data_IF_783617551760
#
_entry.id   IF_783617551760
#
_cell.length_a   1.000
_cell.length_b   1.000
_cell.length_c   1.000
_cell.angle_alpha   90.00
_cell.angle_beta   90.00
_cell.angle_gamma   90.00
#
_symmetry.space_group_name_H-M   'P 1'
#
loop_
_entity.id
_entity.type
_entity.pdbx_description
1 polymer ?
#
# COMPACT_ATOMS: atom_id res chain seq x y z
N UNK A 1 62.32 39.89 -42.48
CA UNK A 1 62.33 40.12 -41.09
C UNK A 1 61.53 39.55 -39.95
N UNK A 2 61.70 38.59 -38.81
CA UNK A 2 63.13 38.25 -38.70
C UNK A 2 62.74 37.23 -37.28
N UNK A 3 63.68 36.00 -37.10
CA UNK A 3 63.18 34.91 -36.40
C UNK A 3 63.35 35.35 -34.44
N UNK A 4 62.24 34.21 -34.27
CA UNK A 4 62.84 33.63 -32.66
C UNK A 4 61.96 34.86 -31.66
N UNK A 5 62.32 33.87 -30.36
CA UNK A 5 62.40 32.79 -29.76
C UNK A 5 61.45 32.28 -29.43
N UNK A 6 61.43 30.95 -28.50
CA UNK A 6 60.39 30.15 -27.85
C UNK A 6 62.03 30.33 -25.88
N UNK A 7 60.80 29.98 -25.07
CA UNK A 7 61.21 29.22 -23.84
C UNK A 7 60.29 28.84 -23.27
N UNK A 8 60.67 28.35 -21.81
CA UNK A 8 61.34 26.83 -21.60
C UNK A 8 60.46 25.66 -20.91
N UNK A 9 61.03 24.62 -20.98
CA UNK A 9 60.12 23.41 -20.42
C UNK A 9 60.58 23.79 -18.75
N UNK A 10 59.55 23.24 -18.06
CA UNK A 10 59.30 22.80 -16.57
C UNK A 10 59.12 21.43 -16.22
N UNK A 11 59.30 20.11 -16.09
CA UNK A 11 58.65 19.23 -14.99
C UNK A 11 57.50 18.26 -14.68
N UNK A 12 57.77 17.01 -14.79
CA UNK A 12 57.10 15.93 -14.14
C UNK A 12 57.03 15.91 -12.86
N UNK A 13 56.08 15.25 -12.47
CA UNK A 13 56.14 13.99 -11.40
C UNK A 13 55.24 13.09 -11.60
N UNK A 14 56.08 11.45 -11.29
CA UNK A 14 55.87 10.33 -11.16
C UNK A 14 54.56 9.89 -11.15
N UNK A 15 54.19 8.78 -12.26
CA UNK A 15 53.69 7.79 -12.44
C UNK A 15 54.08 6.61 -11.24
N UNK A 16 53.21 6.67 -9.99
CA UNK A 16 52.64 5.74 -9.35
C UNK A 16 52.75 4.74 -9.50
N UNK A 17 54.17 3.39 -9.45
CA UNK A 17 53.67 2.04 -9.29
C UNK A 17 52.51 1.52 -8.55
N UNK A 18 51.37 0.74 -9.20
CA UNK A 18 51.14 0.15 -8.55
C UNK A 18 51.19 -1.58 -8.66
N UNK A 19 51.13 -2.53 -7.34
CA UNK A 19 52.09 -3.74 -7.32
C UNK A 19 51.63 -4.68 -7.94
N UNK A 20 52.23 -5.34 -8.12
CA UNK A 20 52.23 -7.01 -8.68
C UNK A 20 51.47 -7.68 -7.96
N UNK A 21 50.17 -8.84 -8.15
CA UNK A 21 49.62 -9.46 -7.39
C UNK A 21 50.89 -10.98 -7.12
N UNK A 22 51.15 -11.71 -5.80
CA UNK A 22 51.49 -12.26 -5.39
C UNK A 22 51.15 -13.43 -5.56
N UNK A 23 51.43 -14.75 -5.94
CA UNK A 23 51.50 -16.04 -5.41
C UNK A 23 50.47 -16.92 -5.36
N UNK A 24 50.85 -17.96 -6.38
CA UNK A 24 49.90 -18.94 -6.54
C UNK A 24 49.40 -19.98 -5.40
N UNK A 25 48.23 -20.33 -5.18
CA UNK A 25 47.89 -21.71 -4.22
C UNK A 25 46.86 -22.57 -4.93
N UNK A 26 47.57 -23.72 -5.51
CA UNK A 26 46.74 -24.95 -6.26
C UNK A 26 45.51 -25.31 -5.33
N UNK A 27 44.43 -25.44 -6.32
CA UNK A 27 42.66 -26.11 -6.37
C UNK A 27 42.77 -27.22 -6.73
N UNK A 28 41.90 -28.06 -6.60
CA UNK A 28 42.65 -29.49 -7.43
C UNK A 28 41.18 -30.06 -8.00
N UNK A 29 42.03 -30.71 -9.33
CA UNK A 29 40.66 -31.14 -10.27
C UNK A 29 39.77 -31.23 -10.34
N UNK A 30 38.77 -30.49 -11.46
CA UNK A 30 37.65 -30.39 -11.51
C UNK A 30 37.05 -30.48 -13.07
N UNK A 31 36.36 -31.74 -13.52
CA UNK A 31 35.81 -32.09 -14.81
C UNK A 31 35.81 -30.71 -15.62
N UNK A 32 36.17 -31.10 -17.03
CA UNK A 32 36.59 -30.01 -18.14
C UNK A 32 34.94 -29.27 -18.05
N UNK A 33 34.87 -27.77 -18.13
CA UNK A 33 33.58 -27.00 -17.85
C UNK A 33 33.77 -27.10 -19.32
N UNK A 34 32.38 -27.64 -19.99
CA UNK A 34 32.31 -27.38 -21.36
C UNK A 34 31.71 -25.79 -22.11
N UNK A 35 32.81 -24.80 -22.64
CA UNK A 35 32.83 -23.62 -22.82
C UNK A 35 30.67 -23.55 -23.88
N UNK A 36 29.90 -22.92 -22.73
CA UNK A 36 29.00 -23.25 -23.36
C UNK A 36 28.04 -21.61 -23.10
N UNK A 37 29.12 -20.75 -23.46
CA UNK A 37 28.82 -19.31 -22.90
C UNK A 37 28.41 -18.67 -24.44
N UNK A 38 26.91 -18.17 -24.38
CA UNK A 38 26.37 -17.67 -25.58
C UNK A 38 27.35 -16.28 -25.74
N UNK A 39 28.14 -15.73 -26.54
CA UNK A 39 29.07 -14.42 -26.69
C UNK A 39 27.87 -13.16 -26.87
N UNK A 40 27.60 -12.25 -26.24
CA UNK A 40 27.30 -10.68 -26.40
C UNK A 40 27.89 -10.39 -28.04
N UNK A 41 26.68 -9.20 -28.03
CA UNK A 41 26.77 -8.74 -29.75
C UNK A 41 28.15 -8.03 -29.74
N UNK A 42 29.03 -7.37 -28.73
CA UNK A 42 30.14 -6.75 -28.25
C UNK A 42 31.25 -7.86 -27.94
N UNK A 43 30.91 -9.02 -27.65
CA UNK A 43 32.07 -9.83 -27.03
C UNK A 43 32.24 -10.73 -29.17
N UNK A 44 31.52 -10.52 -29.84
CA UNK A 44 31.61 -11.26 -31.04
C UNK A 44 32.68 -10.14 -31.67
N UNK A 45 31.72 -8.95 -32.08
CA UNK A 45 32.79 -7.56 -32.32
C UNK A 45 34.34 -8.04 -32.03
N UNK A 46 34.33 -7.75 -30.40
CA UNK A 46 36.00 -8.10 -30.22
C UNK A 46 36.69 -9.66 -30.59
N UNK A 47 36.12 -10.46 -30.81
CA UNK A 47 36.08 -11.66 -30.94
C UNK A 47 36.56 -11.66 -32.70
N UNK A 48 36.14 -10.55 -34.05
CA UNK A 48 36.31 -10.31 -34.82
C UNK A 48 37.54 -9.69 -35.02
N UNK A 49 37.43 -8.36 -34.11
CA UNK A 49 38.66 -7.66 -34.38
C UNK A 49 39.89 -8.28 -33.96
N UNK A 50 39.97 -9.09 -32.93
CA UNK A 50 40.85 -9.96 -32.74
C UNK A 50 41.44 -11.26 -33.25
N UNK A 51 41.19 -11.71 -34.19
CA UNK A 51 41.04 -12.14 -35.45
C UNK A 51 41.22 -11.63 -36.78
N UNK A 52 40.81 -10.34 -37.20
CA UNK A 52 41.24 -9.39 -37.92
C UNK A 52 42.96 -9.35 -37.86
N UNK A 53 43.15 -8.95 -36.62
CA UNK A 53 44.47 -8.62 -36.92
C UNK A 53 45.56 -9.88 -36.69
N UNK A 54 45.03 -10.91 -36.52
CA UNK A 54 45.94 -12.35 -36.82
C UNK A 54 45.48 -12.79 -38.21
N UNK A 55 45.50 -12.21 -38.89
CA UNK A 55 45.26 -12.35 -40.51
C UNK A 55 46.17 -12.10 -41.38
N UNK A 56 46.25 -13.04 -42.37
CA UNK A 56 48.09 -12.86 -43.44
C UNK A 56 47.37 -11.85 -44.25
N UNK A 57 48.26 -10.50 -44.01
CA UNK A 57 48.03 -8.73 -45.20
C UNK A 57 48.13 -9.95 -46.53
N UNK A 58 46.68 -9.02 -47.17
CA UNK A 58 46.13 -9.16 -48.48
C UNK A 58 45.14 -10.67 -48.79
N UNK A 59 45.51 -11.47 -47.65
CA UNK A 59 44.81 -12.87 -48.03
C UNK A 59 43.55 -13.08 -46.37
N UNK A 60 42.33 -13.62 -46.99
CA UNK A 60 41.35 -13.99 -46.18
C UNK A 60 41.96 -15.22 -44.47
N UNK A 61 42.98 -15.51 -45.12
CA UNK A 61 43.65 -16.96 -44.24
C UNK A 61 44.30 -15.77 -43.21
N UNK A 62 43.81 -17.24 -41.48
CA UNK A 62 44.14 -16.66 -40.35
C UNK A 62 45.87 -17.10 -40.30
N UNK A 63 46.66 -16.66 -39.26
CA UNK A 63 47.82 -17.33 -39.07
C UNK A 63 47.48 -18.31 -37.92
N UNK A 64 48.84 -19.23 -37.94
CA UNK A 64 48.41 -20.11 -37.20
C UNK A 64 48.02 -20.50 -35.94
N UNK A 65 47.00 -21.27 -35.53
CA UNK A 65 46.81 -20.97 -34.32
C UNK A 65 46.00 -20.29 -33.60
N UNK A 66 45.86 -18.83 -34.71
CA UNK A 66 44.64 -17.69 -34.31
C UNK A 66 43.19 -18.40 -33.77
N UNK A 67 42.53 -19.38 -34.40
CA UNK A 67 41.36 -19.50 -33.70
C UNK A 67 41.61 -20.57 -32.89
N UNK A 68 42.38 -20.91 -32.49
CA UNK A 68 42.61 -21.73 -30.81
C UNK A 68 43.08 -20.75 -29.97
N UNK A 69 43.54 -19.89 -30.15
CA UNK A 69 43.89 -18.57 -29.37
C UNK A 69 42.73 -17.62 -29.03
N UNK A 70 41.81 -17.59 -29.87
CA UNK A 70 40.51 -16.84 -30.13
C UNK A 70 39.90 -17.94 -28.96
N UNK A 71 39.59 -19.39 -29.42
CA UNK A 71 38.53 -20.32 -28.33
C UNK A 71 39.12 -19.99 -26.84
N UNK A 72 40.68 -20.01 -26.89
CA UNK A 72 40.88 -19.73 -25.58
C UNK A 72 40.39 -18.27 -25.12
N UNK A 73 41.15 -17.35 -25.62
CA UNK A 73 40.85 -16.04 -24.83
C UNK A 73 39.39 -15.74 -24.50
N UNK A 74 38.28 -15.73 -25.57
CA UNK A 74 37.13 -15.57 -25.54
C UNK A 74 36.23 -17.27 -24.56
N UNK A 75 36.55 -18.09 -24.19
CA UNK A 75 36.59 -19.03 -23.37
C UNK A 75 35.26 -19.93 -24.34
N UNK A 76 35.67 -19.81 -25.61
CA UNK A 76 34.48 -20.90 -26.24
C UNK A 76 34.60 -21.80 -27.72
N UNK A 77 34.18 -22.54 -27.94
CA UNK A 77 34.62 -24.07 -29.02
C UNK A 77 35.30 -23.05 -30.16
N UNK A 78 35.94 -23.70 -30.01
CA UNK A 78 37.01 -23.51 -31.56
C UNK A 78 36.06 -23.61 -33.20
N UNK A 79 34.71 -24.27 -33.13
CA UNK A 79 33.60 -23.89 -34.09
C UNK A 79 32.87 -23.04 -34.29
N UNK A 80 32.88 -22.41 -32.57
CA UNK A 80 32.06 -21.09 -32.74
C UNK A 80 32.80 -20.10 -33.17
N UNK A 81 34.39 -19.97 -33.20
CA UNK A 81 35.43 -19.08 -33.51
C UNK A 81 34.87 -18.96 -35.29
N UNK A 82 35.25 -20.05 -35.72
CA UNK A 82 35.07 -20.78 -36.89
C UNK A 82 33.89 -20.20 -37.95
N UNK A 83 32.93 -20.42 -37.17
CA UNK A 83 31.77 -20.21 -37.97
C UNK A 83 31.47 -18.75 -37.53
N UNK A 84 31.98 -17.62 -36.62
CA UNK A 84 31.86 -16.73 -36.90
C UNK A 84 33.19 -15.97 -37.77
N UNK A 85 34.25 -16.31 -38.15
CA UNK A 85 34.68 -15.79 -39.12
C UNK A 85 34.78 -16.30 -40.89
N UNK A 86 34.20 -17.49 -40.55
CA UNK A 86 33.62 -17.70 -42.08
C UNK A 86 32.11 -17.20 -42.17
N UNK A 87 31.52 -16.25 -41.39
CA UNK A 87 30.76 -15.50 -41.97
C UNK A 87 30.84 -14.04 -42.18
N UNK A 88 32.04 -13.43 -41.17
CA UNK A 88 32.88 -12.56 -41.34
C UNK A 88 33.58 -11.92 -43.01
N UNK A 89 34.02 -13.37 -43.17
CA UNK A 89 34.52 -13.37 -44.78
C UNK A 89 33.82 -13.44 -45.88
N UNK A 90 31.89 -14.13 -45.33
CA UNK A 90 31.39 -13.94 -46.69
C UNK A 90 30.44 -12.99 -47.02
N UNK A 91 30.60 -12.32 -45.62
CA UNK A 91 30.16 -10.70 -45.39
C UNK A 91 30.98 -9.65 -46.46
N UNK A 92 32.09 -10.33 -46.06
CA UNK A 92 33.41 -8.98 -46.75
C UNK A 92 33.58 -9.29 -48.33
N UNK A 93 33.25 -11.04 -48.39
CA UNK A 93 33.47 -10.92 -49.99
C UNK A 93 32.23 -10.91 -50.59
N UNK A 94 31.17 -10.29 -50.45
CA UNK A 94 29.70 -9.88 -50.62
C UNK A 94 30.02 -8.18 -50.97
N UNK A 95 30.38 -7.76 -50.14
CA UNK A 95 30.98 -6.25 -50.39
C UNK A 95 30.32 -5.35 -49.51
N UNK A 96 29.87 -5.96 -48.36
CA UNK A 96 29.19 -5.56 -47.21
C UNK A 96 30.49 -4.42 -46.10
N UNK A 97 29.50 -2.76 -46.01
CA UNK A 97 30.56 -2.32 -45.57
C UNK A 97 31.08 -2.53 -43.91
N UNK A 98 29.70 -3.52 -43.31
CA UNK A 98 30.48 -3.85 -41.86
C UNK A 98 30.22 -5.67 -41.85
N UNK A 99 31.04 -6.29 -41.81
CA UNK A 99 31.39 -7.76 -40.95
C UNK A 99 30.76 -8.59 -40.43
N UNK A 100 29.37 -9.62 -40.60
CA UNK A 100 28.29 -10.01 -39.81
C UNK A 100 28.78 -10.63 -38.74
N UNK A 101 28.59 -9.85 -37.71
CA UNK A 101 28.92 -10.63 -36.43
C UNK A 101 27.41 -10.69 -35.54
N UNK A 102 26.27 -10.87 -35.88
CA UNK A 102 25.02 -11.14 -35.25
C UNK A 102 24.59 -11.92 -34.91
N UNK A 103 23.78 -12.65 -33.96
CA UNK A 103 23.60 -13.61 -33.51
C UNK A 103 22.45 -14.27 -34.32
N UNK A 104 22.41 -15.53 -34.63
CA UNK A 104 21.38 -16.06 -35.20
C UNK A 104 19.79 -16.49 -34.48
N UNK A 105 20.53 -16.10 -33.30
CA UNK A 105 19.14 -16.76 -32.29
C UNK A 105 18.66 -15.29 -31.38
N UNK A 106 17.54 -14.73 -32.60
CA UNK A 106 17.24 -13.37 -32.77
C UNK A 106 15.79 -13.81 -32.77
N UNK A 107 14.97 -13.29 -31.37
CA UNK A 107 13.46 -13.79 -31.05
C UNK A 107 12.97 -14.24 -30.22
N UNK A 108 11.82 -14.55 -30.35
CA UNK A 108 11.37 -15.59 -29.12
C UNK A 108 11.71 -17.38 -29.49
N UNK A 109 13.13 -17.50 -28.77
CA UNK A 109 13.26 -18.86 -28.49
C UNK A 109 12.79 -19.34 -27.19
N UNK A 110 12.44 -20.73 -27.44
CA UNK A 110 11.64 -21.51 -26.09
C UNK A 110 10.50 -22.08 -26.43
N UNK A 111 9.68 -22.82 -25.53
CA UNK A 111 8.56 -23.08 -25.94
C UNK A 111 7.05 -22.39 -25.95
N UNK A 112 6.53 -21.74 -26.94
CA UNK A 112 5.42 -21.10 -27.18
C UNK A 112 4.78 -21.70 -25.91
N UNK A 113 4.00 -20.49 -25.37
CA UNK A 113 3.58 -20.43 -24.46
C UNK A 113 1.86 -21.02 -24.99
N UNK A 114 1.07 -21.72 -24.03
CA UNK A 114 -0.18 -21.84 -24.90
C UNK A 114 -1.22 -20.59 -24.35
N UNK A 115 -2.03 -20.09 -25.30
CA UNK A 115 -3.21 -19.56 -24.88
C UNK A 115 -4.16 -20.04 -24.19
N UNK A 116 -4.43 -19.94 -23.32
CA UNK A 116 -5.79 -20.15 -22.58
C UNK A 116 -6.86 -19.36 -22.02
N UNK A 117 -7.07 -18.06 -22.69
CA UNK A 117 -7.90 -16.88 -23.29
C UNK A 117 -8.96 -17.76 -22.93
N UNK A 118 -9.44 -18.38 -23.73
CA UNK A 118 -10.61 -18.98 -23.71
C UNK A 118 -11.29 -19.68 -22.58
N UNK A 119 -9.96 -20.84 -22.31
CA UNK A 119 -10.30 -21.56 -21.32
C UNK A 119 -10.87 -20.36 -19.92
N UNK A 120 -10.27 -19.23 -19.37
CA UNK A 120 -10.26 -18.41 -18.56
C UNK A 120 -11.75 -17.65 -19.03
N UNK A 121 -12.32 -16.97 -20.47
CA UNK A 121 -13.62 -16.71 -20.56
C UNK A 121 -14.60 -17.54 -19.58
N UNK A 122 -14.28 -18.93 -19.68
CA UNK A 122 -14.95 -20.38 -19.33
C UNK A 122 -15.22 -19.67 -17.28
N UNK A 123 -14.63 -19.25 -17.01
CA UNK A 123 -14.60 -19.09 -15.64
C UNK A 123 -15.54 -18.04 -15.37
N UNK A 124 -16.43 -17.72 -15.70
CA UNK A 124 -17.67 -16.70 -15.65
C UNK A 124 -18.67 -17.72 -15.31
N UNK A 125 -18.65 -18.49 -16.09
CA UNK A 125 -19.56 -19.71 -16.13
C UNK A 125 -19.90 -20.74 -15.14
N UNK A 126 -18.39 -20.86 -14.66
CA UNK A 126 -18.58 -21.66 -13.92
C UNK A 126 -19.34 -21.68 -12.22
N UNK A 127 -20.10 -22.44 -11.63
CA UNK A 127 -20.95 -22.47 -10.15
C UNK A 127 -19.89 -21.84 -9.08
N UNK A 128 -19.97 -20.49 -8.39
CA UNK A 128 -19.33 -20.13 -7.20
C UNK A 128 -18.78 -20.87 -6.22
N UNK A 129 -19.41 -22.32 -6.02
CA UNK A 129 -18.91 -22.92 -5.47
C UNK A 129 -17.87 -23.86 -5.91
N UNK A 130 -17.43 -23.83 -7.09
CA UNK A 130 -16.16 -24.15 -8.11
C UNK A 130 -15.17 -23.53 -8.08
N UNK A 131 -15.74 -21.83 -7.61
CA UNK A 131 -14.39 -21.05 -7.71
C UNK A 131 -13.92 -20.71 -6.43
N UNK A 132 -14.03 -21.52 -5.61
CA UNK A 132 -13.59 -20.73 -4.06
C UNK A 132 -11.88 -21.44 -3.88
N UNK A 133 -11.28 -22.03 -4.15
CA UNK A 133 -10.42 -22.54 -3.99
C UNK A 133 -9.69 -22.08 -5.20
N UNK A 134 -8.16 -21.87 -5.23
CA UNK A 134 -7.80 -22.02 -7.00
C UNK A 134 -7.05 -23.68 -7.73
N UNK A 135 -7.26 -24.55 -6.15
CA UNK A 135 -7.36 -26.01 -6.53
C UNK A 135 -8.25 -26.25 -7.53
N UNK A 136 -9.76 -25.88 -6.86
CA UNK A 136 -10.69 -26.06 -7.37
C UNK A 136 -11.38 -25.86 -8.57
N UNK A 137 -10.87 -24.21 -9.05
CA UNK A 137 -11.02 -23.44 -9.86
C UNK A 137 -10.01 -24.22 -10.83
N UNK A 138 -8.60 -24.30 -10.83
CA UNK A 138 -8.18 -25.10 -12.21
C UNK A 138 -9.00 -26.36 -11.98
N UNK A 139 -9.44 -27.28 -11.22
CA UNK A 139 -10.02 -28.59 -11.38
C UNK A 139 -10.97 -27.92 -12.90
N UNK A 140 -12.06 -27.52 -11.98
CA UNK A 140 -13.06 -26.60 -12.79
C UNK A 140 -12.95 -26.28 -14.44
N UNK A 141 -11.90 -25.58 -14.28
CA UNK A 141 -11.67 -24.71 -15.63
C UNK A 141 -10.58 -25.75 -16.52
N UNK A 142 -9.51 -26.76 -16.21
CA UNK A 142 -9.03 -27.43 -16.66
C UNK A 142 -7.40 -26.99 -17.07
N UNK A 143 -7.21 -25.62 -16.36
CA UNK A 143 -6.26 -24.89 -16.44
C UNK A 143 -5.45 -25.50 -14.83
N UNK A 144 -3.80 -26.06 -15.96
CA UNK A 144 -2.98 -26.06 -14.19
C UNK A 144 -2.49 -25.33 -13.20
N UNK A 145 -2.78 -25.81 -12.11
CA UNK A 145 -3.20 -24.97 -10.64
C UNK A 145 -2.14 -23.84 -11.08
N UNK A 146 -0.53 -23.86 -11.85
CA UNK A 146 0.65 -23.03 -10.86
C UNK A 146 0.39 -21.94 -11.97
N UNK A 147 0.10 -22.28 -13.77
CA UNK A 147 -0.60 -21.67 -14.72
C UNK A 147 -1.77 -20.74 -14.56
N UNK A 148 -2.69 -21.41 -13.78
CA UNK A 148 -4.10 -20.94 -13.78
C UNK A 148 -3.63 -19.20 -12.19
N UNK A 149 -2.45 -19.61 -11.21
CA UNK A 149 -2.12 -18.64 -10.41
C UNK A 149 -1.60 -17.73 -11.50
N UNK A 150 -0.53 -18.25 -12.17
CA UNK A 150 0.18 -17.17 -12.99
C UNK A 150 -0.39 -15.49 -13.61
N UNK A 151 -1.75 -16.54 -14.34
CA UNK A 151 -2.59 -16.15 -15.10
C UNK A 151 -3.25 -14.64 -14.65
N UNK A 152 -3.74 -15.01 -13.35
CA UNK A 152 -4.67 -14.54 -12.33
C UNK A 152 -3.48 -13.24 -11.95
N UNK A 153 -2.36 -13.49 -11.48
CA UNK A 153 -1.25 -12.77 -11.40
C UNK A 153 -1.11 -11.48 -12.39
N UNK A 154 -0.92 -12.21 -13.75
CA UNK A 154 -0.36 -11.39 -15.37
C UNK A 154 -1.74 -10.44 -15.18
N UNK A 155 -2.63 -11.07 -15.16
CA UNK A 155 -4.39 -10.39 -15.48
C UNK A 155 -4.52 -8.96 -14.50
N UNK A 156 -3.59 -8.99 -13.63
CA UNK A 156 -3.85 -7.68 -12.58
C UNK A 156 -4.69 -7.93 -11.42
N UNK A 157 -5.24 -9.54 -11.35
CA UNK A 157 -6.21 -9.75 -10.29
C UNK A 157 -5.30 -10.73 -8.95
N UNK A 158 -3.96 -10.52 -9.04
CA UNK A 158 -3.45 -11.26 -7.71
C UNK A 158 -3.59 -10.40 -6.19
N UNK A 159 -4.68 -9.60 -5.86
CA UNK A 159 -5.21 -9.32 -4.94
C UNK A 159 -6.51 -9.79 -5.12
N UNK A 160 -7.36 -10.89 -5.16
CA UNK A 160 -8.68 -11.21 -4.68
C UNK A 160 -9.14 -9.90 -3.73
N UNK A 161 -10.04 -9.12 -4.88
CA UNK A 161 -11.12 -8.34 -4.28
C UNK A 161 -11.95 -9.36 -3.12
N UNK A 162 -11.51 -9.67 -1.78
CA UNK A 162 -12.09 -10.33 -1.01
C UNK A 162 -13.02 -9.10 -0.99
N UNK A 163 -14.25 -9.04 -1.56
CA UNK A 163 -15.54 -8.72 -1.39
C UNK A 163 -15.42 -8.33 0.40
N UNK A 164 -15.28 -7.36 1.17
CA UNK A 164 -15.46 -7.37 2.44
C UNK A 164 -16.36 -7.89 2.84
N UNK A 165 -16.52 -9.11 3.56
CA UNK A 165 -17.86 -9.97 3.57
C UNK A 165 -18.38 -9.07 4.53
N UNK A 166 -19.60 -9.30 3.55
CA UNK A 166 -20.59 -7.97 4.07
C UNK A 166 -21.39 -8.96 5.44
N UNK A 167 -21.78 -8.29 6.31
CA UNK A 167 -22.41 -8.80 7.21
C UNK A 167 -24.21 -9.33 6.86
N UNK A 168 -24.74 -10.40 7.19
CA UNK A 168 -25.91 -10.89 6.60
C UNK A 168 -27.04 -9.73 7.91
N UNK A 169 -27.91 -9.55 7.21
CA UNK A 169 -28.86 -8.54 7.64
C UNK A 169 -30.09 -9.02 8.06
N UNK A 170 -30.78 -8.63 8.95
CA UNK A 170 -32.19 -9.07 8.76
C UNK A 170 -32.87 -8.02 8.81
N UNK A 171 -34.12 -8.12 8.66
CA UNK A 171 -35.21 -7.04 8.29
C UNK A 171 -34.96 -5.74 9.08
N UNK A 172 -34.57 -6.20 10.35
CA UNK A 172 -34.90 -5.39 11.55
C UNK A 172 -33.37 -4.77 11.47
N UNK A 173 -32.58 -4.95 11.11
CA UNK A 173 -31.30 -3.76 10.55
C UNK A 173 -31.41 -3.33 9.46
N UNK A 174 -32.17 -3.57 8.39
CA UNK A 174 -32.26 -2.97 7.51
C UNK A 174 -33.40 -1.52 7.57
N UNK A 175 -34.00 -1.87 8.26
CA UNK A 175 -34.77 -0.78 9.35
C UNK A 175 -34.35 -0.07 9.55
N UNK A 176 -33.48 -0.20 10.79
CA UNK A 176 -32.98 0.43 11.45
C UNK A 176 -31.57 1.27 10.89
N UNK A 177 -31.16 0.99 10.06
CA UNK A 177 -30.25 1.29 8.91
C UNK A 177 -30.94 2.63 7.78
N UNK A 178 -32.12 1.84 7.48
CA UNK A 178 -33.26 2.89 6.91
C UNK A 178 -33.48 4.61 8.00
N UNK A 179 -34.25 4.02 8.94
CA UNK A 179 -33.85 5.60 9.82
C UNK A 179 -33.15 5.90 10.24
N UNK A 180 -31.55 5.55 10.29
CA UNK A 180 -30.38 6.23 10.64
C UNK A 180 -30.16 7.25 9.03
N UNK A 181 -30.08 6.16 7.84
CA UNK A 181 -30.15 7.55 7.09
C UNK A 181 -30.84 8.79 6.45
N UNK A 182 -32.45 7.95 7.12
CA UNK A 182 -33.55 9.15 7.03
C UNK A 182 -32.71 10.36 8.07
N UNK A 183 -32.81 10.07 9.30
CA UNK A 183 -32.11 11.14 10.02
C UNK A 183 -31.33 11.88 9.91
N UNK A 184 -30.32 11.37 8.75
CA UNK A 184 -29.13 12.59 8.11
C UNK A 184 -29.51 13.28 6.98
N UNK A 185 -30.92 13.32 6.90
CA UNK A 185 -31.40 14.16 5.41
C UNK A 185 -31.96 15.41 6.16
N UNK A 186 -31.99 16.46 5.37
CA UNK A 186 -32.38 17.63 5.36
C UNK A 186 -33.65 17.88 5.34
N UNK A 187 -34.40 19.07 5.46
CA UNK A 187 -35.75 18.85 4.78
C UNK A 187 -35.71 18.94 2.99
N UNK A 188 -35.08 19.69 2.66
CA UNK A 188 -34.40 20.13 1.04
C UNK A 188 -33.85 18.56 0.65
N UNK A 189 -33.58 17.56 1.11
CA UNK A 189 -33.19 16.63 0.59
C UNK A 189 -31.60 16.65 0.96
N UNK A 190 -30.80 17.23 0.79
CA UNK A 190 -29.47 17.28 1.16
C UNK A 190 -29.05 16.55 2.51
N UNK A 191 -27.85 15.79 2.20
CA UNK A 191 -27.28 15.00 3.93
C UNK A 191 -26.55 16.42 4.78
N UNK A 192 -26.55 15.94 5.90
CA UNK A 192 -26.40 16.60 7.00
C UNK A 192 -24.76 16.98 6.78
N UNK A 193 -24.20 17.75 6.35
CA UNK A 193 -22.50 18.45 6.76
C UNK A 193 -22.11 18.01 7.46
N UNK A 194 -22.33 17.23 8.59
CA UNK A 194 -21.77 16.44 9.76
C UNK A 194 -20.56 17.01 10.15
N UNK A 195 -20.48 18.52 10.16
CA UNK A 195 -19.22 19.53 10.96
C UNK A 195 -19.43 19.05 12.17
N UNK A 196 -20.45 18.91 12.63
CA UNK A 196 -20.41 18.55 14.26
C UNK A 196 -20.03 16.98 14.57
N UNK A 197 -20.10 16.21 13.71
CA UNK A 197 -19.64 14.72 14.17
C UNK A 197 -17.96 14.55 14.31
N UNK A 198 -17.72 13.50 15.10
CA UNK A 198 -15.98 13.44 15.12
C UNK A 198 -16.09 11.92 14.97
N UNK A 199 -15.57 11.28 13.78
CA UNK A 199 -15.68 9.48 14.18
C UNK A 199 -14.64 8.64 14.52
N UNK A 200 -15.09 8.02 15.08
CA UNK A 200 -13.65 6.91 16.10
C UNK A 200 -14.13 5.39 15.42
N UNK A 201 -12.90 5.21 14.95
CA UNK A 201 -12.90 3.62 14.86
C UNK A 201 -11.69 3.08 15.45
N UNK A 202 -11.32 1.49 15.82
CA UNK A 202 -10.60 0.95 16.40
C UNK A 202 -9.66 -0.23 15.13
N UNK A 203 -8.51 -0.11 15.44
CA UNK A 203 -7.87 -1.13 14.69
C UNK A 203 -6.82 -1.99 15.41
N UNK A 204 -6.24 -3.04 14.56
CA UNK A 204 -5.19 -3.59 14.69
C UNK A 204 -4.19 -3.28 13.83
N UNK A 205 -2.77 -3.05 14.25
CA UNK A 205 -1.75 -2.68 13.25
C UNK A 205 -0.44 -3.07 13.78
N UNK A 206 0.15 -3.77 12.67
CA UNK A 206 1.41 -4.38 12.92
C UNK A 206 2.61 -3.71 11.91
N UNK A 207 3.41 -4.08 12.37
CA UNK A 207 4.58 -3.72 11.07
C UNK A 207 4.64 -4.92 10.38
N UNK A 208 5.25 -4.50 9.25
CA UNK A 208 5.29 -5.54 7.79
C UNK A 208 6.21 -6.59 7.98
N UNK A 209 7.10 -6.38 8.86
CA UNK A 209 8.71 -6.92 9.37
C UNK A 209 8.59 -7.67 10.42
N UNK A 210 7.42 -7.67 11.35
CA UNK A 210 7.28 -8.43 12.42
C UNK A 210 5.52 -8.29 12.65
N UNK A 211 5.45 -9.54 12.29
CA UNK A 211 3.48 -10.06 12.49
C UNK A 211 3.32 -10.60 14.13
N UNK A 212 4.38 -10.31 14.43
CA UNK A 212 3.94 -10.83 15.95
C UNK A 212 3.26 -9.98 16.85
N UNK A 213 4.02 -8.65 16.61
CA UNK A 213 3.80 -7.31 17.41
C UNK A 213 2.57 -6.87 17.04
N UNK A 214 1.33 -6.77 17.70
CA UNK A 214 0.75 -5.88 17.30
C UNK A 214 -0.13 -5.18 18.28
N UNK A 215 -0.71 -4.01 17.74
CA UNK A 215 -1.21 -2.95 18.68
C UNK A 215 -2.88 -2.95 18.20
N UNK A 216 -3.58 -2.33 19.15
CA UNK A 216 -4.80 -2.14 18.64
C UNK A 216 -4.75 -0.56 18.98
N UNK A 217 -4.96 0.35 18.17
CA UNK A 217 -5.39 1.85 17.75
C UNK A 217 -6.58 2.30 17.94
N UNK A 218 -7.39 3.10 18.67
CA UNK A 218 -8.11 4.48 18.04
C UNK A 218 -7.87 5.64 17.90
N UNK A 219 -8.59 5.89 16.58
CA UNK A 219 -7.96 7.01 15.37
C UNK A 219 -9.32 7.78 15.13
N UNK A 220 -9.60 9.12 16.10
CA UNK A 220 -10.55 9.78 15.48
C UNK A 220 -10.02 11.06 14.60
N UNK A 221 -11.07 11.29 13.78
CA UNK A 221 -11.55 12.33 12.98
C UNK A 221 -12.55 13.08 13.06
N UNK A 222 -12.77 14.55 12.75
CA UNK A 222 -13.96 15.53 12.33
C UNK A 222 -13.82 15.86 11.04
N UNK A 223 -14.67 16.84 10.51
CA UNK A 223 -14.51 16.75 9.12
C UNK A 223 -13.65 18.44 8.98
N UNK A 224 -12.52 17.90 8.11
CA UNK A 224 -12.51 19.44 7.88
C UNK A 224 -12.51 21.08 7.32
N UNK A 225 -12.46 21.82 7.99
CA UNK A 225 -13.39 23.24 8.14
C UNK A 225 -12.31 24.32 8.39
N UNK A 226 -13.02 25.24 7.73
CA UNK A 226 -12.38 26.56 8.38
C UNK A 226 -13.12 27.15 9.71
N UNK A 227 -11.92 27.75 10.73
CA UNK A 227 -12.92 28.24 12.17
C UNK A 227 -12.73 29.54 12.40
N UNK A 228 -13.30 30.45 11.91
CA UNK A 228 -13.43 31.88 11.71
C UNK A 228 -13.17 32.51 13.13
N UNK A 229 -13.26 31.97 14.29
CA UNK A 229 -12.89 32.31 15.25
C UNK A 229 -11.52 32.01 16.02
N UNK A 230 -11.05 31.26 15.18
CA UNK A 230 -9.10 30.56 15.35
C UNK A 230 -8.24 31.61 14.22
N UNK A 231 -8.69 31.82 12.98
CA UNK A 231 -8.83 32.32 11.77
C UNK A 231 -8.12 31.13 11.42
N UNK A 232 -8.11 29.89 10.92
CA UNK A 232 -7.02 28.77 11.10
C UNK A 232 -7.89 27.35 10.84
N UNK A 233 -7.55 26.75 9.43
CA UNK A 233 -8.09 25.83 8.61
C UNK A 233 -7.67 24.68 9.55
N UNK A 234 -9.28 23.95 10.17
CA UNK A 234 -8.79 22.33 11.03
C UNK A 234 -9.12 21.34 9.80
N UNK A 235 -7.56 21.04 10.12
CA UNK A 235 -7.65 19.56 9.16
C UNK A 235 -8.24 18.17 9.32
N UNK A 236 -9.16 18.20 10.05
CA UNK A 236 -9.97 16.91 10.36
C UNK A 236 -9.03 16.42 11.08
N UNK A 237 -7.84 16.10 11.87
CA UNK A 237 -7.19 15.51 12.61
C UNK A 237 -7.12 15.30 14.11
N UNK A 238 -7.87 14.72 15.23
CA UNK A 238 -7.99 14.71 16.50
C UNK A 238 -6.69 13.68 17.21
N UNK A 239 -6.82 12.53 17.05
CA UNK A 239 -5.60 12.22 17.13
C UNK A 239 -5.43 10.27 17.00
N UNK A 240 -4.17 9.67 17.17
CA UNK A 240 -4.42 8.41 17.46
C UNK A 240 -3.64 7.79 18.55
N UNK A 241 -4.32 6.79 18.99
CA UNK A 241 -3.97 6.44 20.15
C UNK A 241 -3.81 4.81 20.56
N UNK A 242 -2.81 4.25 20.57
CA UNK A 242 -2.41 3.05 21.05
C UNK A 242 -2.87 2.63 22.40
N UNK A 243 -3.24 1.53 22.56
CA UNK A 243 -3.98 0.56 23.21
C UNK A 243 -2.89 -0.57 24.18
N UNK A 244 -2.49 0.77 25.28
CA UNK A 244 -0.61 0.04 26.28
C UNK A 244 -1.28 0.43 27.84
N UNK A 245 -0.38 -0.78 28.40
CA UNK A 245 -0.41 -0.33 29.46
C UNK A 245 0.95 -0.43 30.61
N UNK A 246 1.17 0.66 31.27
CA UNK A 246 2.09 0.92 31.34
C UNK A 246 2.57 -0.57 33.01
N UNK A 247 3.88 -1.21 32.55
CA UNK A 247 4.06 -2.18 33.47
C UNK A 247 5.23 -1.74 34.27
N UNK A 248 5.58 -2.51 35.59
CA UNK A 248 6.75 -1.63 36.21
C UNK A 248 7.47 -2.95 36.21
N UNK A 249 9.09 -2.88 35.50
CA UNK A 249 9.52 -4.20 35.21
C UNK A 249 10.62 -4.24 36.82
N UNK A 250 10.84 -5.10 36.84
CA UNK A 250 12.01 -5.39 38.36
C UNK A 250 13.12 -5.58 37.60
N UNK A 251 13.88 -4.83 38.19
CA UNK A 251 15.28 -4.35 37.80
C UNK A 251 16.33 -6.23 38.41
N UNK A 252 16.67 -6.46 36.94
CA UNK A 252 18.18 -7.72 38.08
C UNK A 252 19.06 -6.78 38.63
N UNK A 253 19.43 -7.31 39.53
CA UNK A 253 20.66 -6.55 40.57
C UNK A 253 22.16 -6.62 40.28
N UNK A 254 22.05 -5.52 39.64
CA UNK A 254 23.37 -4.90 38.62
C UNK A 254 24.32 -3.71 39.76
N UNK A 255 25.16 -4.44 40.63
CA UNK A 255 25.83 -3.25 41.44
C UNK A 255 26.12 -1.53 41.10
N UNK A 256 24.81 -0.69 41.13
CA UNK A 256 25.10 0.70 41.02
C UNK A 256 24.41 1.37 41.39
N UNK A 257 24.54 2.01 42.65
CA UNK A 257 23.54 2.63 43.38
C UNK A 257 23.15 3.77 42.90
N UNK A 258 21.58 3.63 41.69
CA UNK A 258 20.36 4.73 41.84
C UNK A 258 19.54 3.61 41.20
N UNK A 259 18.32 3.30 41.86
CA UNK A 259 17.49 2.21 41.01
C UNK A 259 16.35 3.41 40.64
N UNK A 260 16.52 3.57 39.49
CA UNK A 260 15.63 4.34 39.27
C UNK A 260 14.68 3.39 38.36
N UNK A 261 13.62 3.27 38.59
CA UNK A 261 12.48 2.26 38.10
C UNK A 261 11.69 2.56 36.80
N UNK A 262 12.56 1.95 35.55
CA UNK A 262 11.54 2.27 34.42
C UNK A 262 10.23 2.02 34.07
N UNK A 263 9.36 2.53 34.13
CA UNK A 263 8.44 2.28 33.60
C UNK A 263 8.21 1.59 31.77
N UNK A 264 8.02 0.55 31.44
CA UNK A 264 7.30 0.08 30.15
C UNK A 264 6.18 0.39 29.92
N UNK A 265 5.86 0.16 28.58
CA UNK A 265 4.54 0.31 27.65
C UNK A 265 4.46 -1.24 26.93
N UNK A 266 3.45 -2.04 27.46
CA UNK A 266 3.09 -3.38 27.59
C UNK A 266 1.95 -3.41 26.31
N UNK A 267 2.06 -3.97 25.27
CA UNK A 267 0.61 -4.35 24.45
C UNK A 267 -0.06 -4.66 25.17
N UNK A 268 -1.85 -4.44 24.88
CA UNK A 268 -2.88 -4.71 26.07
C UNK A 268 -3.22 -6.00 24.87
N UNK A 269 -3.42 -7.12 25.33
CA UNK A 269 -3.80 -8.44 24.78
C UNK A 269 -5.41 -8.59 24.04
N UNK A 270 -6.34 -8.14 25.62
CA UNK A 270 -7.84 -7.61 25.33
C UNK A 270 -7.84 -6.42 25.51
N UNK A 271 -8.91 -5.23 24.57
CA UNK A 271 -8.84 -3.88 24.99
C UNK A 271 -10.60 -4.44 25.53
N UNK A 272 -10.74 -3.76 26.78
CA UNK A 272 -12.27 -4.13 27.48
C UNK A 272 -13.27 -2.93 27.18
N UNK A 273 -14.29 -2.56 27.31
CA UNK A 273 -15.57 -1.32 26.89
C UNK A 273 -14.80 -0.35 27.89
N UNK A 274 -14.39 -0.45 29.14
CA UNK A 274 -13.83 0.49 29.94
C UNK A 274 -12.92 0.57 29.85
N UNK A 275 -11.75 0.13 29.04
CA UNK A 275 -10.91 1.18 28.20
C UNK A 275 -10.97 1.95 27.47
N UNK A 276 -11.88 1.52 26.42
CA UNK A 276 -12.26 2.42 25.10
C UNK A 276 -13.05 3.23 25.92
N UNK A 277 -13.87 3.23 26.70
CA UNK A 277 -14.23 4.41 27.56
C UNK A 277 -13.83 5.16 28.13
N UNK A 278 -12.67 4.32 29.09
CA UNK A 278 -11.56 5.79 29.53
C UNK A 278 -10.72 6.39 28.16
N UNK A 279 -10.81 6.23 27.58
CA UNK A 279 -10.00 6.89 26.16
C UNK A 279 -10.65 7.80 25.25
N UNK A 280 -11.71 7.32 25.59
CA UNK A 280 -12.74 8.22 24.91
C UNK A 280 -13.05 9.35 25.51
N UNK A 281 -13.16 9.54 27.13
CA UNK A 281 -13.10 10.52 28.25
C UNK A 281 -12.05 10.81 28.37
N UNK A 282 -10.41 10.47 28.24
CA UNK A 282 -9.36 11.19 28.90
C UNK A 282 -8.69 11.54 27.60
N UNK A 283 -9.22 11.15 26.41
CA UNK A 283 -8.11 11.81 25.56
C UNK A 283 -9.06 12.12 24.41
N UNK A 284 -9.79 11.75 23.80
CA UNK A 284 -10.50 12.27 22.86
C UNK A 284 -11.68 13.34 23.28
N UNK A 285 -12.17 13.08 24.61
CA UNK A 285 -13.02 14.57 24.72
C UNK A 285 -11.76 15.49 24.95
N UNK A 286 -11.24 15.40 25.86
CA UNK A 286 -9.95 16.48 25.87
C UNK A 286 -9.82 17.22 24.15
N UNK A 287 -9.36 16.13 23.59
CA UNK A 287 -8.74 16.35 22.08
C UNK A 287 -9.53 17.11 21.02
N UNK A 288 -11.04 16.97 21.30
CA UNK A 288 -12.12 17.72 20.87
C UNK A 288 -12.18 18.99 21.31
N UNK A 289 -11.90 19.57 22.32
CA UNK A 289 -11.96 20.77 23.62
C UNK A 289 -10.87 21.35 22.47
N UNK A 290 -10.02 21.03 22.32
CA UNK A 290 -8.79 21.36 21.89
C UNK A 290 -8.71 22.02 20.85
N UNK A 291 -9.05 21.00 19.95
CA UNK A 291 -8.54 21.26 18.52
C UNK A 291 -9.87 21.51 17.66
N UNK A 292 -11.20 21.13 18.02
CA UNK A 292 -12.44 21.49 17.26
C UNK A 292 -12.71 22.74 16.87
N UNK A 293 -13.18 23.06 16.01
CA UNK A 293 -13.73 25.01 15.40
C UNK A 293 -14.66 25.16 16.23
N UNK A 294 -14.46 26.21 17.38
CA UNK A 294 -15.01 27.02 18.48
C UNK A 294 -16.40 27.44 18.21
N UNK A 295 -16.17 27.82 16.89
CA UNK A 295 -18.02 28.60 16.21
C UNK A 295 -19.22 27.35 16.51
N UNK A 296 -18.42 25.65 16.40
CA UNK A 296 -19.27 24.86 16.93
C UNK A 296 -19.91 24.52 18.50
N UNK A 297 -18.80 25.31 18.95
CA UNK A 297 -19.44 24.86 20.57
C UNK A 297 -20.59 25.19 21.21
N UNK A 298 -21.51 26.00 20.29
CA UNK A 298 -23.01 26.17 20.77
C UNK A 298 -24.05 25.17 20.26
N UNK A 299 -23.24 24.22 19.61
CA UNK A 299 -23.91 22.96 19.02
C UNK A 299 -23.50 21.39 19.14
N UNK A 300 -24.16 20.76 19.74
CA UNK A 300 -23.88 19.38 20.12
C UNK A 300 -23.25 18.59 18.98
N UNK A 301 -21.76 17.89 19.58
CA UNK A 301 -20.81 17.83 19.41
C UNK A 301 -21.62 15.70 18.87
N UNK A 302 -21.51 15.29 18.22
CA UNK A 302 -21.27 13.69 18.16
C UNK A 302 -20.09 12.44 18.12
N UNK A 303 -19.92 12.20 19.36
CA UNK A 303 -18.96 11.49 18.70
C UNK A 303 -19.58 9.48 18.53
N UNK A 304 -19.16 9.49 16.91
CA UNK A 304 -20.38 8.58 16.03
C UNK A 304 -18.80 7.34 16.37
N UNK A 305 -19.08 6.34 16.69
CA UNK A 305 -18.99 4.79 17.11
C UNK A 305 -19.38 3.64 16.42
N UNK A 306 -19.21 2.48 16.00
CA UNK A 306 -19.37 1.27 15.52
C UNK A 306 -20.12 0.33 15.92
N UNK A 307 -20.27 0.57 17.17
CA UNK A 307 -20.86 -0.13 18.38
C UNK A 307 -21.55 -0.29 19.82
N UNK A 308 -23.12 0.02 19.58
CA UNK A 308 -23.39 0.09 20.39
C UNK A 308 -22.96 -1.03 21.93
N UNK A 309 -22.53 -1.78 21.97
CA UNK A 309 -22.06 -2.59 22.47
C UNK A 309 -21.50 -2.53 23.53
N UNK A 310 -20.39 -1.29 23.53
CA UNK A 310 -19.32 -0.77 23.82
C UNK A 310 -19.31 0.04 24.95
N UNK A 311 -21.08 0.55 25.28
CA UNK A 311 -21.16 1.17 26.26
C UNK A 311 -21.37 0.27 27.64
N UNK A 312 -20.70 1.05 28.71
CA UNK A 312 -20.68 0.52 30.27
C UNK A 312 -21.36 1.45 31.30
N UNK A 313 -22.34 1.78 31.47
CA UNK A 313 -23.26 2.33 32.52
C UNK A 313 -22.74 3.31 33.33
N UNK A 314 -21.51 2.29 34.31
CA UNK A 314 -20.66 3.74 34.90
C UNK A 314 -19.99 4.76 34.14
N UNK A 315 -19.13 3.94 33.07
CA UNK A 315 -18.65 5.39 32.25
C UNK A 315 -19.75 5.72 31.45
N UNK A 316 -20.51 5.80 31.77
CA UNK A 316 -21.43 7.11 30.75
C UNK A 316 -21.88 8.07 31.40
N UNK A 317 -22.06 8.35 32.81
CA UNK A 317 -21.95 9.32 33.80
C UNK A 317 -21.07 9.94 33.53
N UNK A 318 -19.43 9.20 33.65
CA UNK A 318 -18.20 10.13 33.63
C UNK A 318 -18.33 10.88 32.48
N UNK A 319 -18.75 9.86 31.17
CA UNK A 319 -18.53 10.27 30.40
C UNK A 319 -19.35 12.26 29.74
N UNK A 320 -20.58 12.23 30.47
CA UNK A 320 -21.61 12.64 30.12
C UNK A 320 -20.89 14.39 30.91
N UNK A 321 -20.35 14.17 31.97
CA UNK A 321 -20.30 15.11 32.95
C UNK A 321 -18.95 16.42 32.24
N UNK A 322 -18.00 14.69 31.46
CA UNK A 322 -16.73 15.31 30.99
C UNK A 322 -17.18 16.32 29.57
N UNK A 323 -17.83 15.80 28.67
CA UNK A 323 -18.64 16.29 28.19
C UNK A 323 -18.95 17.18 27.79
N UNK A 324 -19.70 18.09 29.03
CA UNK A 324 -20.10 19.19 29.35
C UNK A 324 -19.67 20.66 29.52
N UNK A 325 -18.40 19.76 30.06
CA UNK A 325 -17.09 21.23 30.87
C UNK A 325 -16.97 21.76 29.60
N UNK A 326 -16.53 22.94 29.84
CA UNK A 326 -16.46 24.07 29.48
C UNK A 326 -16.76 24.69 28.83
N UNK A 327 -18.54 24.32 28.80
CA UNK A 327 -19.74 24.62 27.24
C UNK A 327 -19.53 23.96 26.27
N UNK A 328 -18.75 23.22 26.32
CA UNK A 328 -19.11 21.89 24.79
C UNK A 328 -20.46 20.97 25.52
N UNK A 329 -21.15 20.43 24.39
CA UNK A 329 -22.04 19.45 24.71
C UNK A 329 -21.78 18.41 23.69
N UNK A 330 -21.08 17.34 24.31
CA UNK A 330 -20.19 16.36 23.55
C UNK A 330 -21.16 14.85 24.09
N UNK A 331 -21.15 14.50 23.05
CA UNK A 331 -22.43 13.23 22.99
C UNK A 331 -22.20 12.17 22.01
N UNK A 332 -22.54 10.91 22.73
CA UNK A 332 -22.19 9.52 21.99
C UNK A 332 -23.17 9.16 21.21
N UNK A 333 -23.18 8.63 19.97
CA UNK A 333 -24.17 8.23 18.71
C UNK A 333 -23.26 7.17 18.59
N UNK A 334 -24.06 5.95 18.47
CA UNK A 334 -23.63 4.30 18.06
C UNK A 334 -24.40 3.97 16.79
N UNK A 335 -23.74 3.85 16.07
CA UNK A 335 -24.08 3.28 14.75
C UNK A 335 -24.87 2.10 14.85
N UNK A 336 -26.07 2.26 13.63
CA UNK A 336 -26.89 0.73 13.54
C UNK A 336 -26.41 -0.57 13.30
N UNK A 337 -26.38 -1.58 14.23
CA UNK A 337 -25.68 -2.84 14.03
C UNK A 337 -25.37 -3.52 12.38
N UNK A 338 -23.83 -3.87 12.51
CA UNK A 338 -23.99 -4.59 11.05
C UNK A 338 -23.95 -3.47 10.28
N UNK A 339 -22.98 -2.12 10.25
CA UNK A 339 -23.17 -1.21 9.29
C UNK A 339 -21.50 -0.47 9.51
N UNK A 340 -20.51 -1.56 9.32
CA UNK A 340 -19.38 -0.87 8.87
C UNK A 340 -19.38 0.01 7.72
N UNK A 341 -20.08 -0.02 6.56
CA UNK A 341 -20.12 0.82 5.33
C UNK A 341 -20.57 2.42 6.07
N UNK A 342 -20.81 2.40 7.45
CA UNK A 342 -21.25 3.76 7.92
C UNK A 342 -20.33 4.46 8.93
N UNK A 343 -19.14 4.16 8.76
CA UNK A 343 -17.69 4.48 9.32
C UNK A 343 -17.08 5.17 8.05
N UNK A 344 -16.42 6.61 8.92
CA UNK A 344 -15.31 7.29 8.11
C UNK A 344 -14.21 6.58 8.06
N UNK A 345 -13.66 6.29 9.20
CA UNK A 345 -12.17 6.11 9.79
C UNK A 345 -12.46 4.74 9.54
N UNK A 346 -12.06 4.10 7.93
CA UNK A 346 -12.53 3.43 7.10
C UNK A 346 -11.45 2.35 6.85
N UNK A 347 -11.17 1.07 5.84
CA UNK A 347 -10.63 0.71 5.08
C UNK A 347 -9.45 1.87 4.21
N UNK A 348 -10.36 2.60 3.90
CA UNK A 348 -9.60 3.75 2.63
C UNK A 348 -8.97 4.51 3.61
N UNK A 349 -9.37 5.17 4.85
CA UNK A 349 -8.28 6.47 5.37
C UNK A 349 -7.54 5.22 6.09
N UNK A 350 -7.19 4.21 6.40
CA UNK A 350 -6.35 3.18 7.18
C UNK A 350 -5.09 2.63 6.10
N UNK A 351 -5.43 2.46 4.85
CA UNK A 351 -4.69 2.60 3.43
C UNK A 351 -3.12 3.57 3.60
N UNK A 352 -3.21 4.07 3.71
CA UNK A 352 -1.93 5.46 3.78
C UNK A 352 -1.47 4.66 4.98
N UNK A 353 -1.89 5.05 6.40
CA UNK A 353 -1.44 4.65 7.64
C UNK A 353 -0.39 3.12 7.77
N UNK A 354 -1.28 2.15 7.12
CA UNK A 354 -0.45 0.67 6.79
C UNK A 354 0.80 0.72 5.60
N UNK A 355 0.49 1.84 4.33
CA UNK A 355 1.49 2.00 3.50
C UNK A 355 2.90 2.47 4.36
N UNK A 356 2.92 3.26 5.32
CA UNK A 356 3.85 4.00 6.18
C UNK A 356 4.18 2.77 7.01
N UNK A 357 3.32 1.97 7.60
CA UNK A 357 4.28 0.27 8.38
C UNK A 357 4.81 -0.03 7.22
N UNK A 358 4.77 -0.25 6.02
CA UNK A 358 5.68 -1.21 5.45
C UNK A 358 6.77 -0.54 4.91
N UNK A 359 7.00 0.93 4.41
CA UNK A 359 8.30 1.54 4.66
C UNK A 359 9.75 1.51 5.49
N UNK A 360 9.16 1.63 6.89
CA UNK A 360 10.27 1.20 8.01
C UNK A 360 10.27 3.16 8.20
N UNK A 361 11.06 2.80 9.59
CA UNK A 361 11.81 4.24 9.88
C UNK A 361 13.35 3.91 9.12
N UNK A 362 14.40 4.79 8.87
CA UNK A 362 15.25 4.78 8.50
C UNK A 362 15.88 4.67 9.87
N UNK A 363 16.65 3.50 10.15
CA UNK A 363 17.14 3.38 11.01
C UNK A 363 18.40 4.12 11.87
N UNK A 364 18.20 5.17 12.36
CA UNK A 364 19.33 6.20 13.09
C UNK A 364 20.36 5.32 13.91
N UNK A 365 21.44 5.16 13.16
CA UNK A 365 22.82 4.16 13.69
C UNK A 365 22.44 4.76 15.32
N UNK A 366 22.11 4.06 16.42
CA UNK A 366 22.61 4.02 17.73
C UNK A 366 21.86 4.01 18.64
N UNK A 367 20.36 3.73 18.64
CA UNK A 367 19.07 3.97 19.31
C UNK A 367 18.26 2.89 19.34
N UNK A 368 18.46 1.99 20.41
CA UNK A 368 17.95 0.75 20.47
C UNK A 368 16.30 1.01 20.77
N UNK A 369 15.45 1.22 20.21
CA UNK A 369 14.02 1.48 20.20
C UNK A 369 13.39 0.00 20.31
N UNK A 370 12.71 -0.02 21.02
CA UNK A 370 11.95 -0.90 21.22
C UNK A 370 10.42 -1.01 19.71
N UNK A 371 10.60 -2.46 19.39
CA UNK A 371 9.86 -2.90 17.81
C UNK A 371 8.28 -2.00 18.19
N UNK A 372 8.21 -2.05 19.98
CA UNK A 372 6.76 -0.97 20.25
C UNK A 372 6.78 0.38 19.96
N UNK A 373 7.93 1.03 20.23
CA UNK A 373 8.12 2.36 19.93
C UNK A 373 7.81 2.70 18.74
N UNK A 374 8.95 1.81 17.95
CA UNK A 374 8.88 2.12 16.15
C UNK A 374 7.32 2.11 15.52
N UNK A 375 6.28 0.85 16.11
CA UNK A 375 5.30 0.80 15.70
C UNK A 375 4.24 2.22 16.46
N UNK A 376 4.80 2.54 17.29
CA UNK A 376 3.85 3.82 17.80
C UNK A 376 3.72 4.74 16.71
N UNK A 377 5.45 5.38 16.61
CA UNK A 377 6.00 6.41 15.69
C UNK A 377 5.87 6.10 14.52
N UNK A 378 5.65 4.57 13.56
CA UNK A 378 5.37 4.49 12.49
C UNK A 378 3.24 4.76 12.21
N UNK A 379 2.73 4.57 13.10
CA UNK A 379 1.15 4.78 12.65
C UNK A 379 0.79 6.06 13.25
N UNK A 380 1.64 7.01 13.91
CA UNK A 380 1.42 8.53 14.22
C UNK A 380 1.83 8.87 13.06
N UNK A 381 2.97 8.86 12.71
CA UNK A 381 3.52 9.30 11.12
C UNK A 381 2.34 9.03 10.24
N UNK A 382 2.28 7.50 9.87
CA UNK A 382 0.89 7.39 9.01
C UNK A 382 -0.05 7.95 9.17
N UNK A 383 -0.50 8.19 9.82
CA UNK A 383 -1.90 8.89 10.43
C UNK A 383 -1.69 10.72 10.42
N UNK A 384 -0.73 11.50 10.57
CA UNK A 384 -0.47 12.76 10.01
C UNK A 384 -0.19 13.41 8.87
N UNK A 385 0.07 11.78 8.51
CA UNK A 385 0.13 11.98 6.79
C UNK A 385 -1.14 11.97 5.98
N UNK A 386 -2.19 11.62 6.59
CA UNK A 386 -3.59 11.94 6.31
C UNK A 386 -3.72 13.22 5.70
N UNK A 387 -4.69 14.08 4.32
CA UNK A 387 -4.82 15.15 4.11
C UNK A 387 -5.92 15.34 4.19
N UNK A 388 -6.33 16.86 4.72
CA UNK A 388 -7.83 17.25 4.73
C UNK A 388 -8.72 16.73 3.62
N UNK A 389 -8.06 16.51 1.94
CA UNK A 389 -9.19 16.37 0.95
C UNK A 389 -9.33 14.73 1.04
N UNK A 390 -8.73 13.66 1.77
CA UNK A 390 -8.70 12.31 1.72
C UNK A 390 -10.08 12.11 3.12
N UNK A 391 -9.70 12.95 4.02
CA UNK A 391 -10.56 12.72 5.25
C UNK A 391 -11.92 13.57 4.41
N UNK A 392 -11.78 14.56 3.48
CA UNK A 392 -13.68 15.38 3.27
C UNK A 392 -14.11 14.19 2.31
N UNK A 393 -13.45 13.65 1.87
CA UNK A 393 -13.37 12.47 0.61
C UNK A 393 -14.47 11.13 1.61
N UNK A 394 -13.74 10.75 2.72
CA UNK A 394 -14.73 9.84 3.49
C UNK A 394 -16.05 10.19 3.81
N UNK A 395 -15.99 11.61 4.29
CA UNK A 395 -17.27 11.85 4.94
C UNK A 395 -18.35 12.34 3.66
N UNK A 396 -17.74 12.30 2.11
CA UNK A 396 -18.76 11.82 1.10
C UNK A 396 -18.46 10.79 0.37
N UNK A 397 -17.84 10.01 0.69
CA UNK A 397 -17.84 8.35 0.28
C UNK A 397 -19.62 7.96 1.35
N UNK A 398 -19.09 8.44 2.78
CA UNK A 398 -20.58 7.97 3.92
C UNK A 398 -22.04 8.32 3.70
N UNK A 399 -21.58 9.91 2.97
CA UNK A 399 -23.05 10.50 2.26
C UNK A 399 -23.82 9.33 0.89
N UNK A 400 -22.95 9.14 -0.12
CA UNK A 400 -23.17 7.82 -0.91
C UNK A 400 -23.32 6.77 -0.44
N UNK A 401 -23.10 6.18 0.68
CA UNK A 401 -23.30 5.09 0.99
C UNK A 401 -24.68 5.06 1.74
N UNK A 402 -25.20 5.81 2.39
CA UNK A 402 -26.28 6.00 2.65
C UNK A 402 -27.42 6.08 1.70
N UNK A 403 -27.04 7.03 0.85
CA UNK A 403 -27.71 7.14 -0.88
C UNK A 403 -28.05 5.71 -1.19
N UNK A 404 -27.35 5.34 -1.53
CA UNK A 404 -26.97 3.80 -2.09
C UNK A 404 -27.66 2.35 -0.96
N UNK A 405 -27.94 2.62 0.54
CA UNK A 405 -28.64 1.64 1.37
C UNK A 405 -30.54 2.32 1.24
N UNK A 406 -30.10 3.67 1.30
CA UNK A 406 -31.78 3.84 1.14
C UNK A 406 -32.59 3.32 -0.37
N UNK A 407 -31.67 3.44 -1.53
CA UNK A 407 -32.40 2.84 -3.13
C UNK A 407 -32.24 1.49 -2.72
N UNK A 408 -31.31 0.95 -1.78
CA UNK A 408 -31.77 -0.58 -1.62
C UNK A 408 -32.22 -1.06 -0.37
N UNK A 409 -33.19 -0.22 -0.02
CA UNK A 409 -34.14 -0.31 0.97
C UNK A 409 -33.47 -0.88 2.21
N UNK A 410 -32.26 -0.16 3.06
CA UNK A 410 -31.35 -0.46 3.73
C UNK A 410 -30.46 -2.00 3.81
N UNK A 411 -30.28 -2.72 2.84
CA UNK A 411 -29.72 -3.83 2.51
C UNK A 411 -28.08 -3.46 2.37
N UNK A 412 -27.14 -4.05 2.18
CA UNK A 412 -25.77 -3.61 1.96
C UNK A 412 -25.14 -4.35 0.43
N UNK A 413 -26.70 -4.72 -0.35
CA UNK A 413 -26.01 -5.27 -1.33
C UNK A 413 -25.10 -4.37 -2.25
N UNK A 414 -25.69 -3.18 -2.43
CA UNK A 414 -24.62 -2.19 -3.32
C UNK A 414 -23.46 -2.31 -3.23
N UNK A 415 -22.87 -1.53 -4.39
CA UNK A 415 -21.18 -0.95 -4.55
C UNK A 415 -21.08 0.14 -4.69
N UNK A 416 -19.88 1.04 -4.29
CA UNK A 416 -19.38 2.16 -4.17
C UNK A 416 -18.67 2.20 -5.44
N UNK A 417 -19.24 2.74 -6.46
CA UNK A 417 -18.49 3.09 -7.66
C UNK A 417 -17.60 4.53 -7.16
N UNK A 418 -17.15 4.52 -8.51
CA UNK A 418 -15.91 5.86 -8.75
C UNK A 418 -17.10 6.99 -9.04
N UNK A 419 -16.51 7.91 -8.13
CA UNK A 419 -17.31 8.80 -7.54
C UNK A 419 -17.02 10.12 -8.23
N UNK A 420 -16.10 10.18 -8.90
CA UNK A 420 -15.66 10.93 -9.69
C UNK A 420 -15.02 12.64 -8.70
N UNK A 421 -14.67 12.12 -7.56
CA UNK A 421 -14.49 13.21 -6.35
C UNK A 421 -13.12 13.71 -6.61
N UNK A 422 -11.82 13.36 -6.54
CA UNK A 422 -10.50 13.82 -7.63
C UNK A 422 -10.87 14.80 -8.70
N UNK A 423 -11.90 14.25 -9.28
CA UNK A 423 -12.04 15.40 -10.61
C UNK A 423 -12.61 16.80 -10.36
N UNK A 424 -13.70 16.65 -8.93
CA UNK A 424 -14.82 17.80 -8.18
C UNK A 424 -13.83 18.46 -7.45
N UNK A 425 -12.54 17.71 -6.87
CA UNK A 425 -11.83 18.75 -6.32
C UNK A 425 -10.56 19.42 -6.71
N UNK A 426 -10.46 18.75 -8.21
CA UNK A 426 -9.32 19.62 -8.84
C UNK A 426 -10.25 21.02 -9.57
N UNK A 427 -11.85 20.95 -9.77
CA UNK A 427 -12.05 21.78 -10.16
C UNK A 427 -12.75 22.84 -8.92
N UNK A 428 -12.35 22.62 -8.15
CA UNK A 428 -13.09 23.42 -6.47
C UNK A 428 -14.32 23.46 -6.53
N UNK A 429 -14.66 22.51 -7.21
CA UNK A 429 -16.44 22.35 -7.25
C UNK A 429 -17.01 21.20 -6.14
N UNK A 430 -16.37 20.68 -5.17
CA UNK A 430 -16.65 19.11 -4.50
C UNK A 430 -17.95 19.75 -3.54
N UNK A 431 -19.14 19.60 -3.67
CA UNK A 431 -20.26 19.65 -2.36
C UNK A 431 -19.44 19.56 -1.04
N UNK A 432 -20.26 20.12 -0.44
CA UNK A 432 -20.16 20.03 0.92
C UNK A 432 -21.12 18.88 1.56
N UNK A 433 -22.39 18.70 0.77
CA UNK A 433 -23.06 18.20 0.82
C UNK A 433 -23.84 17.49 0.00
N UNK A 434 -24.28 15.45 -0.01
CA UNK A 434 -24.65 15.58 -1.38
C UNK A 434 -26.24 15.78 -1.18
N UNK A 435 -26.87 16.10 -2.57
CA UNK A 435 -28.05 15.86 -2.57
C UNK A 435 -28.33 14.17 -2.77
N UNK A 436 -29.25 13.76 -2.18
CA UNK A 436 -29.69 12.28 -2.28
C UNK A 436 -30.84 12.13 -3.34
N UNK A 437 -30.37 11.67 -4.23
CA UNK A 437 -31.58 11.05 -5.45
C UNK A 437 -32.88 11.39 -4.73
N UNK A 438 -34.15 11.60 -5.65
CA UNK A 438 -35.19 11.52 -5.29
C UNK A 438 -35.66 9.78 -5.33
N UNK A 439 -35.80 9.35 -5.64
CA UNK A 439 -35.93 7.91 -6.11
C UNK A 439 -35.66 6.96 -4.68
N UNK A 440 -34.11 7.64 -4.22
CA UNK A 440 -33.55 7.03 -3.06
C UNK A 440 -34.31 6.90 -1.56
N UNK A 441 -34.79 8.25 -1.60
CA UNK A 441 -35.77 9.08 -1.35
C UNK A 441 -37.04 8.60 -0.82
N UNK A 442 -37.83 8.38 -2.06
CA UNK A 442 -39.55 7.56 -2.13
C UNK A 442 -38.82 6.03 -1.62
N UNK A 443 -37.65 5.33 -1.93
CA UNK A 443 -37.76 3.82 -1.60
C UNK A 443 -37.49 3.74 -0.51
N UNK A 444 -36.66 4.80 0.22
CA UNK A 444 -37.09 4.75 1.69
C UNK A 444 -37.82 5.37 2.71
N UNK A 445 -38.21 5.70 2.25
CA UNK A 445 -39.79 6.38 2.68
C UNK A 445 -40.97 5.16 2.77
N UNK A 446 -40.72 4.55 1.37
CA UNK A 446 -42.03 3.25 1.03
C UNK A 446 -41.40 2.34 2.33
N UNK A 447 -40.07 1.46 2.20
CA UNK A 447 -39.76 0.90 2.78
C UNK A 447 -40.14 0.89 4.46
N UNK A 448 -40.34 1.89 5.09
CA UNK A 448 -40.48 2.77 6.43
C UNK A 448 -41.77 2.25 6.73
N UNK A 449 -42.78 3.33 5.53
CA UNK A 449 -44.03 2.96 5.59
C UNK A 449 -44.61 2.04 6.12
N UNK A 450 -44.16 0.92 4.83
CA UNK A 450 -44.79 -0.72 4.65
C UNK A 450 -44.31 -1.18 5.95
N UNK A 451 -43.62 -0.69 6.92
CA UNK A 451 -43.30 -1.66 7.98
C UNK A 451 -44.22 -1.60 9.19
N UNK A 452 -44.70 -0.02 9.00
CA UNK A 452 -45.77 0.70 10.07
C UNK A 452 -47.16 0.05 9.47
N UNK A 453 -47.47 0.05 8.92
CA UNK A 453 -48.65 -1.12 8.29
C UNK A 453 -48.54 -2.72 8.39
N UNK A 454 -47.57 -3.80 8.63
CA UNK A 454 -47.24 -4.56 9.28
C UNK A 454 -47.50 -4.31 10.84
N UNK A 455 -47.07 -3.76 11.45
CA UNK A 455 -47.07 -3.68 13.13
C UNK A 455 -48.59 -3.26 13.66
N UNK A 456 -49.73 -2.76 13.11
CA UNK A 456 -50.58 -2.02 13.39
C UNK A 456 -51.41 -3.70 12.90
#
# INVERSE_FOLDING_TARGET
>A
MLAGPAPPLTAAPDVALMPAPVGFVAEVGGRGERGNKNLSHDERRAMLDFLLHRRTEGTTKLARHAITDAATEFRVDRRTVSRLWKRAVQSLEKGDAVCDVASRKIGRRGRRKRDWSAELERVKEIPLDQRGSIRALASAVGIPKTTLFELLREDGSPNRVLNSIKPPLTEKNKVERLKYCASKLRANGLFDDMFNVVHINMKWLALSRDKKTKLMFMAAVARPQYDPQKDVFFDGKLGIWPFVRAEMSPLEAGNSNEAVSHQTFVPMEAVTKDDVQRMITELITPAIRQKMPLHLKPRPIFIQQDSAKIRSSAGDAAFTEEGRKHGWDIQLQSLPPYSPDFTVMDGALFKPIQAALRVGAPLTLGTSTSVLAELVASVERGYASLTKDQIDDAFLSLQKAMESTMRVQGSNTYELGPTGKQRLQHEGSLPVSILCHPDAILACRAALDGVTEHVL
#
